data_IF_538114140706
#
_entry.id   IF_538114140706
#
_cell.length_a   1.000
_cell.length_b   1.000
_cell.length_c   1.000
_cell.angle_alpha   90.00
_cell.angle_beta   90.00
_cell.angle_gamma   90.00
#
_symmetry.space_group_name_H-M   'P 1'
#
loop_
_entity.id
_entity.type
_entity.pdbx_description
1 polymer ?
#
# COMPACT_ATOMS: atom_id res chain seq x y z
N UNK A 1 -0.96 6.09 12.50
CA UNK A 1 0.00 5.86 11.07
C UNK A 1 -0.54 4.94 10.16
N UNK A 2 -1.56 3.70 10.99
CA UNK A 2 -2.15 3.46 10.11
C UNK A 2 -3.44 4.10 8.57
N UNK A 3 -4.19 4.59 9.46
CA UNK A 3 -4.86 5.36 8.30
C UNK A 3 -3.66 6.71 7.89
N UNK A 4 -3.22 7.13 7.98
CA UNK A 4 -1.93 8.05 7.11
C UNK A 4 -1.33 6.90 5.73
N UNK A 5 -1.04 5.73 6.26
CA UNK A 5 -0.93 4.52 5.32
C UNK A 5 -1.58 4.09 4.29
N UNK A 6 -3.19 3.86 4.49
CA UNK A 6 -4.16 3.68 4.26
C UNK A 6 -4.16 4.69 3.16
N UNK A 7 -4.24 6.46 3.34
CA UNK A 7 -4.49 7.29 2.57
C UNK A 7 -3.65 7.33 1.28
N UNK A 8 -1.97 7.00 2.10
CA UNK A 8 -0.90 6.83 0.66
C UNK A 8 -1.51 5.78 0.58
N UNK A 9 -1.50 4.31 0.18
CA UNK A 9 -1.91 3.21 -0.64
C UNK A 9 -2.78 3.51 -1.63
N UNK A 10 -4.04 4.19 -1.46
CA UNK A 10 -5.26 5.16 -1.91
C UNK A 10 -4.43 5.41 -3.62
N UNK A 11 -3.54 6.03 -2.88
CA UNK A 11 -2.88 7.05 -4.17
C UNK A 11 -2.44 6.05 -5.33
N UNK A 12 -1.72 4.89 -5.30
CA UNK A 12 -1.44 3.40 -5.94
C UNK A 12 -2.65 3.48 -7.02
N UNK A 13 -3.79 3.25 -6.27
CA UNK A 13 -4.85 2.93 -6.60
C UNK A 13 -5.78 3.83 -7.16
N UNK A 14 -6.03 4.96 -7.09
CA UNK A 14 -6.23 6.12 -7.92
C UNK A 14 -5.76 6.32 -8.81
N UNK A 15 -4.22 6.49 -9.09
CA UNK A 15 -3.30 5.53 -10.30
C UNK A 15 -3.75 5.16 -11.36
N UNK A 16 -3.74 3.31 -10.81
CA UNK A 16 -4.89 2.63 -11.67
C UNK A 16 -5.89 3.16 -12.10
N UNK A 17 -6.69 3.40 -11.85
CA UNK A 17 -8.06 3.83 -11.90
C UNK A 17 -8.39 5.11 -13.07
N UNK A 18 -7.27 5.79 -12.58
CA UNK A 18 -6.61 6.58 -14.30
C UNK A 18 -6.23 6.41 -15.05
N UNK A 19 -4.87 5.62 -14.73
CA UNK A 19 -3.87 5.29 -15.93
C UNK A 19 -4.78 4.18 -16.94
N UNK A 20 -5.50 3.22 -16.62
CA UNK A 20 -5.94 2.55 -17.35
C UNK A 20 -7.24 2.81 -18.21
N UNK A 21 -7.92 3.69 -18.50
CA UNK A 21 -8.85 4.02 -19.46
C UNK A 21 -7.78 4.87 -19.93
N UNK A 22 -7.31 5.98 -19.59
CA UNK A 22 -6.11 6.73 -20.38
C UNK A 22 -5.25 6.43 -20.96
N UNK A 23 -4.66 5.32 -20.53
CA UNK A 23 -3.80 4.44 -21.75
C UNK A 23 -4.38 3.72 -22.57
N UNK A 24 -5.49 2.97 -21.80
CA UNK A 24 -6.32 2.17 -23.48
C UNK A 24 -6.75 3.28 -24.40
N UNK A 25 -7.51 4.66 -23.98
CA UNK A 25 -7.66 5.76 -24.79
C UNK A 25 -6.71 6.13 -25.78
N UNK A 26 -5.27 6.53 -25.24
CA UNK A 26 -4.37 6.71 -26.09
C UNK A 26 -3.77 5.44 -26.73
N UNK A 27 -3.81 4.47 -26.56
CA UNK A 27 -3.64 3.17 -27.39
C UNK A 27 -4.23 3.37 -28.68
N UNK A 28 -5.43 3.01 -28.63
CA UNK A 28 -5.99 3.33 -29.62
C UNK A 28 -6.28 4.69 -30.58
N UNK A 29 -6.00 5.81 -29.75
CA UNK A 29 -6.07 6.95 -30.82
C UNK A 29 -4.64 7.66 -31.45
N UNK A 30 -3.32 6.96 -30.61
CA UNK A 30 -2.18 7.56 -30.65
C UNK A 30 -1.28 6.15 -30.64
N UNK A 31 -0.23 6.54 -30.98
CA UNK A 31 0.98 6.10 -30.68
C UNK A 31 1.57 5.53 -29.21
N UNK A 32 2.73 4.23 -28.83
CA UNK A 32 2.47 4.05 -27.49
C UNK A 32 4.20 4.83 -27.29
N UNK A 33 4.76 5.85 -28.79
CA UNK A 33 5.38 6.56 -28.22
C UNK A 33 4.66 8.24 -27.21
N UNK A 34 3.78 8.60 -27.70
CA UNK A 34 2.85 9.32 -26.93
C UNK A 34 2.68 8.93 -25.56
N UNK A 35 2.17 7.66 -25.10
CA UNK A 35 1.66 7.52 -23.51
C UNK A 35 3.45 7.59 -22.66
N UNK A 36 4.58 7.06 -23.34
CA UNK A 36 5.18 7.37 -22.55
C UNK A 36 6.22 8.88 -22.51
N UNK A 37 5.85 10.07 -22.99
CA UNK A 37 6.25 11.33 -23.66
C UNK A 37 4.71 11.49 -22.28
N UNK A 38 3.49 11.61 -22.04
CA UNK A 38 2.58 12.16 -21.24
C UNK A 38 2.85 11.72 -20.22
N UNK A 39 3.44 10.06 -19.41
CA UNK A 39 2.75 9.83 -18.53
C UNK A 39 4.55 10.23 -17.91
N UNK A 40 5.34 10.00 -18.56
CA UNK A 40 6.51 10.25 -18.05
C UNK A 40 6.61 12.31 -17.68
N UNK A 41 6.05 13.07 -18.72
CA UNK A 41 6.00 14.23 -18.19
C UNK A 41 5.05 14.94 -17.07
N UNK A 42 4.03 13.73 -16.77
CA UNK A 42 2.89 13.81 -15.80
C UNK A 42 3.81 13.73 -14.07
N UNK A 43 4.99 12.49 -14.39
CA UNK A 43 6.01 12.42 -13.31
C UNK A 43 6.60 13.32 -13.09
N UNK A 44 7.36 13.92 -13.97
CA UNK A 44 8.27 15.22 -14.29
C UNK A 44 6.90 17.05 -13.41
N UNK A 45 6.20 16.87 -14.17
CA UNK A 45 5.08 17.73 -13.33
C UNK A 45 5.16 17.69 -11.90
N UNK A 46 5.07 16.69 -11.83
CA UNK A 46 4.63 16.19 -10.07
C UNK A 46 6.12 16.67 -9.29
N UNK A 47 6.76 17.13 -10.01
CA UNK A 47 8.25 17.86 -8.84
C UNK A 47 8.18 19.06 -8.64
N UNK A 48 7.05 19.69 -9.65
CA UNK A 48 6.63 21.14 -8.80
C UNK A 48 6.07 21.04 -7.61
N UNK A 49 5.05 20.65 -7.40
CA UNK A 49 4.14 20.28 -5.93
C UNK A 49 5.18 19.76 -5.41
N UNK A 50 6.02 18.52 -5.33
CA UNK A 50 6.85 18.34 -3.98
C UNK A 50 8.16 19.22 -4.11
N UNK A 51 8.45 19.59 -4.60
CA UNK A 51 9.32 21.13 -4.14
C UNK A 51 8.94 22.17 -3.41
N UNK A 52 7.73 22.54 -3.88
CA UNK A 52 6.93 23.60 -2.77
C UNK A 52 6.61 23.21 -1.87
N UNK A 53 5.67 21.97 -1.24
CA UNK A 53 5.15 21.49 -0.16
C UNK A 53 6.13 20.78 0.41
N UNK A 54 7.45 20.58 0.34
CA UNK A 54 7.89 19.31 1.28
C UNK A 54 9.61 20.07 1.37
N UNK A 55 9.76 21.06 1.86
CA UNK A 55 10.70 22.17 2.50
C UNK A 55 11.53 21.91 3.12
N UNK A 56 11.04 21.21 4.38
CA UNK A 56 11.60 21.13 5.71
C UNK A 56 10.55 19.50 6.54
N UNK A 57 11.34 19.62 7.55
CA UNK A 57 10.97 18.80 8.55
C UNK A 57 9.97 19.65 8.90
N UNK A 58 8.95 19.20 10.15
CA UNK A 58 7.58 19.63 10.83
C UNK A 58 8.00 20.86 11.65
N UNK A 59 9.53 20.70 12.20
CA UNK A 59 10.33 21.51 13.13
C UNK A 59 10.47 22.94 12.78
N UNK A 60 11.10 22.98 11.34
CA UNK A 60 11.57 23.90 10.19
C UNK A 60 10.99 24.67 9.16
N UNK A 61 9.42 23.94 9.11
CA UNK A 61 8.70 24.17 8.14
C UNK A 61 7.64 25.49 8.09
N UNK A 62 8.01 26.23 6.96
CA UNK A 62 7.68 27.70 6.96
C UNK A 62 6.12 27.70 7.51
N UNK A 63 5.67 26.79 6.66
CA UNK A 63 3.67 26.97 6.38
C UNK A 63 3.06 26.26 7.76
N UNK A 64 3.76 25.80 8.99
CA UNK A 64 3.40 25.19 9.78
C UNK A 64 3.14 26.09 10.86
N UNK A 65 1.89 26.50 11.76
CA UNK A 65 2.03 27.25 12.79
C UNK A 65 2.63 27.01 13.85
N UNK A 66 2.85 27.84 14.72
CA UNK A 66 3.64 27.50 16.32
C UNK A 66 2.69 26.61 16.79
N UNK A 67 1.41 26.45 16.90
CA UNK A 67 0.59 25.87 17.95
C UNK A 67 0.68 24.01 17.36
N UNK A 68 0.76 24.40 16.02
CA UNK A 68 0.81 23.03 15.28
C UNK A 68 2.12 22.03 15.34
N UNK A 69 3.05 22.88 15.15
CA UNK A 69 4.32 22.35 15.42
C UNK A 69 4.50 22.37 16.85
N UNK A 70 4.27 22.46 18.10
CA UNK A 70 4.23 22.15 19.18
C UNK A 70 3.29 21.17 19.40
N UNK A 71 2.62 20.51 19.16
CA UNK A 71 1.93 19.67 18.73
C UNK A 71 1.97 18.37 18.08
N UNK A 72 2.66 18.66 17.36
CA UNK A 72 3.64 17.53 16.55
C UNK A 72 4.90 17.12 17.00
N UNK A 73 5.70 17.69 17.81
CA UNK A 73 6.62 18.01 18.37
C UNK A 73 6.60 16.99 19.69
N UNK A 74 5.47 17.50 20.55
CA UNK A 74 5.22 16.97 21.84
C UNK A 74 4.67 15.69 21.61
N UNK A 75 3.61 15.22 20.51
CA UNK A 75 3.19 13.79 19.93
C UNK A 75 4.91 13.36 19.57
N UNK A 76 5.35 13.58 18.85
CA UNK A 76 7.13 12.94 18.68
C UNK A 76 7.91 12.60 20.02
N UNK A 77 7.73 13.66 20.81
CA UNK A 77 8.18 13.83 22.35
C UNK A 77 7.51 12.38 23.05
N UNK A 78 6.42 12.01 23.33
CA UNK A 78 5.56 11.43 24.39
C UNK A 78 6.07 10.37 23.75
N UNK A 79 6.04 10.11 22.36
CA UNK A 79 6.42 8.76 21.41
C UNK A 79 7.72 7.86 21.55
N UNK A 80 9.15 8.95 21.99
CA UNK A 80 10.37 8.86 22.02
C UNK A 80 10.53 8.85 23.63
N UNK A 81 10.05 9.70 24.51
CA UNK A 81 9.75 9.45 25.62
C UNK A 81 9.75 8.12 26.47
N UNK A 82 8.47 7.99 25.74
CA UNK A 82 8.00 6.24 26.03
C UNK A 82 9.02 5.11 25.90
N UNK A 83 10.00 5.38 24.82
CA UNK A 83 10.69 4.46 24.55
C UNK A 83 12.27 4.38 24.79
N UNK A 84 12.16 5.83 25.50
CA UNK A 84 14.00 6.84 25.50
C UNK A 84 14.11 6.63 27.34
N UNK A 85 12.79 6.19 28.23
CA UNK A 85 12.96 5.91 29.49
C UNK A 85 13.99 4.37 29.80
N UNK A 86 13.94 3.70 28.88
CA UNK A 86 14.52 2.65 29.33
C UNK A 86 15.60 1.90 28.72
N UNK A 87 15.80 2.69 27.05
CA UNK A 87 16.84 2.27 26.00
C UNK A 87 17.36 3.52 25.39
N UNK A 88 19.00 3.75 25.94
CA UNK A 88 20.25 4.34 24.80
C UNK A 88 19.56 4.00 23.30
N UNK A 89 18.95 4.29 22.11
CA UNK A 89 18.42 4.10 20.70
C UNK A 89 19.40 3.03 20.39
N UNK A 90 19.21 1.69 20.99
CA UNK A 90 19.49 0.32 20.55
C UNK A 90 18.71 0.17 19.34
N UNK A 91 20.01 0.46 18.12
CA UNK A 91 19.79 0.07 17.04
C UNK A 91 20.65 -1.54 16.85
N UNK A 92 19.89 -2.48 16.46
CA UNK A 92 20.28 -3.68 16.65
C UNK A 92 21.17 -3.95 15.43
N UNK A 93 22.53 -4.44 15.48
CA UNK A 93 23.22 -4.72 13.43
C UNK A 93 22.03 -5.74 13.02
N UNK A 94 22.52 -5.67 11.65
CA UNK A 94 21.65 -6.50 10.91
C UNK A 94 21.37 -8.21 11.00
N UNK A 95 22.95 -8.79 11.69
CA UNK A 95 22.73 -9.98 12.47
C UNK A 95 21.45 -10.26 13.46
N UNK A 96 21.84 -8.99 14.60
CA UNK A 96 20.75 -8.94 15.51
C UNK A 96 19.00 -8.80 15.17
N UNK A 97 19.06 -8.17 14.14
CA UNK A 97 17.84 -7.81 13.37
C UNK A 97 17.16 -8.98 12.73
N UNK A 98 17.92 -9.68 11.89
CA UNK A 98 17.79 -10.98 11.51
C UNK A 98 17.36 -12.23 12.37
N UNK A 99 18.15 -12.06 13.55
CA UNK A 99 17.96 -13.56 14.62
C UNK A 99 16.64 -12.83 15.19
N UNK A 100 15.74 -11.95 14.97
CA UNK A 100 14.78 -12.01 15.78
C UNK A 100 13.60 -12.52 14.94
N UNK A 101 12.56 -12.87 15.41
CA UNK A 101 11.48 -13.95 15.05
C UNK A 101 10.29 -12.72 14.57
N UNK A 102 9.98 -11.59 15.24
CA UNK A 102 9.31 -10.27 15.20
C UNK A 102 9.80 -10.04 13.39
N UNK A 103 10.96 -9.68 13.46
CA UNK A 103 11.96 -9.34 11.96
C UNK A 103 11.52 -10.08 10.73
N UNK A 104 11.24 -11.33 11.32
CA UNK A 104 11.25 -12.64 10.61
C UNK A 104 9.81 -12.24 9.58
N UNK A 105 8.87 -12.46 11.08
CA UNK A 105 7.02 -12.26 11.01
C UNK A 105 7.16 -11.32 9.90
N UNK A 106 7.57 -10.18 10.05
CA UNK A 106 7.12 -8.69 8.79
C UNK A 106 7.96 -9.56 7.46
N UNK A 107 8.90 -9.80 7.41
CA UNK A 107 9.78 -10.07 6.16
C UNK A 107 8.61 -11.35 5.30
N UNK A 108 8.21 -12.42 5.86
CA UNK A 108 7.00 -13.46 5.70
C UNK A 108 5.98 -13.01 5.26
N UNK A 109 5.34 -12.34 5.96
CA UNK A 109 4.11 -11.51 5.66
C UNK A 109 4.30 -10.73 4.55
N UNK A 110 5.33 -9.59 4.62
CA UNK A 110 5.10 -9.09 3.16
C UNK A 110 5.49 -9.63 1.94
N UNK A 111 6.59 -10.56 2.01
CA UNK A 111 6.81 -11.86 0.80
C UNK A 111 5.16 -12.62 0.36
N UNK A 112 5.09 -12.86 1.41
CA UNK A 112 3.49 -13.70 0.84
C UNK A 112 2.36 -12.82 0.42
N UNK A 113 2.46 -12.20 0.95
CA UNK A 113 0.76 -10.56 0.52
C UNK A 113 1.31 -9.93 -0.71
N UNK A 114 2.51 -8.91 -0.61
CA UNK A 114 2.66 -8.03 -1.77
C UNK A 114 2.42 -8.91 -3.21
N UNK A 115 3.22 -9.97 -3.23
CA UNK A 115 2.97 -10.61 -4.62
C UNK A 115 1.54 -10.66 -5.47
N UNK A 116 0.51 -10.66 -4.31
CA UNK A 116 -0.83 -10.53 -5.17
C UNK A 116 -1.05 -8.70 -6.05
N UNK A 117 -0.96 -8.06 -5.00
CA UNK A 117 -0.81 -6.80 -5.73
C UNK A 117 -0.03 -6.79 -7.47
N UNK A 118 1.32 -7.31 -7.34
CA UNK A 118 2.13 -7.09 -8.86
C UNK A 118 1.45 -8.08 -9.81
N UNK A 119 0.91 -9.61 -9.61
CA UNK A 119 0.03 -10.60 -10.17
C UNK A 119 -1.34 -9.45 -10.47
N UNK A 120 -2.27 -8.62 -10.13
CA UNK A 120 -3.36 -8.48 -10.67
C UNK A 120 -2.77 -6.94 -11.52
N UNK A 121 -1.46 -6.17 -11.21
CA UNK A 121 -1.53 -4.95 -11.76
C UNK A 121 -0.53 -5.61 -13.38
N UNK A 122 0.29 -6.47 -13.55
CA UNK A 122 0.64 -7.35 -14.93
C UNK A 122 -0.75 -8.02 -15.46
N UNK A 123 -1.40 -8.56 -14.33
CA UNK A 123 -2.27 -9.94 -15.60
C UNK A 123 -3.71 -9.64 -15.74
N UNK A 124 -4.95 -8.48 -14.98
CA UNK A 124 -5.67 -8.08 -15.01
C UNK A 124 -5.93 -7.92 -16.65
N UNK A 125 -5.15 -6.94 -17.50
CA UNK A 125 -5.30 -6.81 -18.70
C UNK A 125 -5.20 -7.81 -19.34
N UNK A 126 -4.28 -8.98 -19.54
CA UNK A 126 -3.82 -10.33 -20.12
C UNK A 126 -5.02 -11.20 -20.14
N UNK A 127 -5.24 -11.09 -18.33
CA UNK A 127 -6.98 -12.20 -18.23
C UNK A 127 -7.29 -11.60 -19.00
N UNK A 128 -8.17 -10.51 -19.24
CA UNK A 128 -9.13 -10.23 -19.75
C UNK A 128 -9.26 -10.43 -21.37
N UNK A 129 -7.78 -10.14 -22.05
CA UNK A 129 -7.53 -10.34 -23.23
C UNK A 129 -7.25 -11.68 -23.63
N UNK A 130 -6.97 -12.55 -23.00
CA UNK A 130 -6.49 -13.87 -23.29
C UNK A 130 -8.12 -14.68 -22.89
N UNK A 131 -8.78 -14.53 -21.55
CA UNK A 131 -9.64 -15.57 -21.54
C UNK A 131 -11.44 -14.73 -22.15
N UNK A 132 -11.81 -13.54 -21.92
CA UNK A 132 -12.47 -13.30 -22.57
C UNK A 132 -12.56 -12.67 -24.08
N UNK A 133 -11.67 -12.10 -24.31
CA UNK A 133 -11.03 -11.82 -25.62
C UNK A 133 -11.61 -10.60 -25.68
N UNK A 134 -11.68 -9.58 -24.56
CA UNK A 134 -11.28 -8.35 -24.52
C UNK A 134 -10.53 -7.49 -25.29
N UNK A 135 -10.79 -6.40 -26.57
CA UNK A 135 -9.94 -5.21 -26.60
C UNK A 135 -9.10 -4.30 -25.68
N UNK A 136 -8.87 -3.89 -26.60
CA UNK A 136 -7.77 -2.75 -25.43
C UNK A 136 -8.96 -1.56 -25.23
N UNK A 137 -10.08 -1.34 -25.78
CA UNK A 137 -11.23 -0.56 -25.57
C UNK A 137 -12.31 -1.16 -24.07
N UNK A 138 -12.38 -2.20 -24.67
CA UNK A 138 -12.86 -2.98 -23.65
C UNK A 138 -11.91 -3.00 -22.16
N UNK A 139 -11.03 -2.92 -22.12
CA UNK A 139 -10.16 -3.33 -21.40
C UNK A 139 -9.78 -1.90 -20.48
N UNK A 140 -9.87 -0.58 -21.70
CA UNK A 140 -9.88 0.16 -20.85
C UNK A 140 -10.97 0.64 -19.73
N UNK A 141 -12.35 -0.04 -20.16
CA UNK A 141 -13.56 0.06 -19.74
C UNK A 141 -14.03 -0.14 -18.26
N UNK A 142 -13.55 -1.53 -17.81
CA UNK A 142 -13.71 -2.45 -16.94
C UNK A 142 -12.48 -2.61 -16.28
N UNK A 143 -10.94 -2.65 -16.76
CA UNK A 143 -9.76 -2.70 -16.19
C UNK A 143 -9.35 -1.92 -14.82
N UNK A 144 -10.23 -0.63 -14.75
CA UNK A 144 -9.85 0.01 -13.81
C UNK A 144 -10.72 -0.34 -12.10
N UNK A 145 -11.66 -0.84 -12.75
CA UNK A 145 -12.63 -1.36 -11.11
C UNK A 145 -11.93 -1.97 -10.30
N UNK A 146 -11.35 -3.03 -10.08
CA UNK A 146 -10.44 -3.83 -9.33
C UNK A 146 -9.50 -2.81 -8.30
N UNK A 147 -8.99 -1.37 -8.83
CA UNK A 147 -8.33 -0.67 -8.19
C UNK A 147 -9.44 0.43 -7.19
N UNK A 148 -10.65 0.48 -7.86
CA UNK A 148 -11.82 0.92 -6.93
C UNK A 148 -11.96 0.16 -5.59
N UNK A 149 -12.28 -1.35 -5.69
CA UNK A 149 -11.48 -2.12 -4.69
C UNK A 149 -10.44 -1.87 -3.75
N UNK A 150 -9.49 -1.68 -4.73
CA UNK A 150 -8.24 -1.40 -4.15
C UNK A 150 -8.32 -0.17 -2.85
N UNK A 151 -8.87 0.97 -3.65
CA UNK A 151 -8.86 2.40 -2.74
C UNK A 151 -9.54 2.44 -1.93
N UNK A 152 -10.99 1.83 -1.89
CA UNK A 152 -11.72 1.46 -0.51
C UNK A 152 -11.09 0.95 0.34
N UNK A 153 -10.44 -0.39 0.15
CA UNK A 153 -10.14 -1.24 0.90
C UNK A 153 -8.58 -1.16 1.60
N UNK A 154 -8.25 0.18 1.08
CA UNK A 154 -7.58 1.14 1.90
C UNK A 154 -7.73 2.32 3.22
N UNK A 155 -8.45 2.45 2.76
CA UNK A 155 -9.15 3.26 3.50
C UNK A 155 -10.15 2.46 5.04
N UNK A 156 -10.86 1.60 4.30
CA UNK A 156 -11.34 0.68 5.27
C UNK A 156 -10.21 0.00 6.09
N UNK A 157 -9.24 -0.37 5.71
CA UNK A 157 -8.26 -1.11 6.97
C UNK A 157 -7.38 0.02 7.64
N UNK A 158 -7.91 1.21 7.49
CA UNK A 158 -7.02 2.37 8.14
C UNK A 158 -7.81 3.01 8.58
N UNK A 159 -8.87 3.32 8.04
CA UNK A 159 -9.87 3.95 9.26
C UNK A 159 -10.42 2.93 10.47
N UNK A 160 -10.62 1.35 9.86
CA UNK A 160 -10.89 0.33 10.99
C UNK A 160 -9.70 0.32 11.84
N UNK A 161 -8.29 0.22 12.05
CA UNK A 161 -7.31 0.15 12.49
C UNK A 161 -7.16 1.81 13.37
N UNK A 162 -7.49 2.14 12.85
CA UNK A 162 -7.61 4.11 13.88
C UNK A 162 -8.28 3.77 14.71
N UNK A 163 -9.85 3.43 14.20
CA UNK A 163 -11.30 3.19 15.50
C UNK A 163 -10.75 2.44 16.72
N UNK A 164 -10.31 1.66 16.50
CA UNK A 164 -9.91 0.22 17.22
C UNK A 164 -8.69 0.48 18.47
N UNK A 165 -7.75 1.39 17.74
CA UNK A 165 -6.84 1.89 18.62
C UNK A 165 -7.53 3.35 19.26
N UNK A 166 -8.22 4.17 18.67
CA UNK A 166 -8.83 5.15 19.97
C UNK A 166 -9.78 4.29 20.50
N UNK A 167 -10.71 3.24 20.69
CA UNK A 167 -11.09 2.51 20.88
C UNK A 167 -10.44 1.90 22.91
N UNK A 168 -8.91 2.34 22.53
CA UNK A 168 -8.97 1.44 23.55
C UNK A 168 -7.31 0.14 23.27
N UNK A 169 -7.94 -0.48 22.30
CA UNK A 169 -7.57 -1.84 21.95
C UNK A 169 -5.75 -1.99 21.78
N UNK A 170 -5.17 -2.65 22.29
CA UNK A 170 -3.65 -2.77 22.05
C UNK A 170 -3.37 -2.63 20.47
N UNK A 171 -2.65 -2.35 20.17
CA UNK A 171 -1.93 -2.27 18.75
C UNK A 171 -1.55 -3.66 18.09
N UNK A 172 -1.47 -4.62 18.86
CA UNK A 172 -0.82 -6.17 18.47
C UNK A 172 -2.37 -6.80 17.97
N UNK A 173 -3.08 -6.59 18.39
CA UNK A 173 -4.40 -7.42 18.63
C UNK A 173 -4.94 -6.24 16.92
N UNK A 174 -5.02 -4.98 17.32
CA UNK A 174 -5.88 -4.31 16.22
C UNK A 174 -4.86 -4.84 14.97
N UNK A 175 -3.50 -4.94 15.34
CA UNK A 175 -3.07 -5.57 13.68
C UNK A 175 -3.33 -6.36 13.36
N UNK A 176 -3.18 -7.45 13.86
CA UNK A 176 -3.66 -8.83 13.68
C UNK A 176 -5.40 -8.77 13.24
N UNK A 177 -6.27 -7.91 13.79
CA UNK A 177 -7.42 -8.13 13.64
C UNK A 177 -7.76 -7.46 11.83
N UNK A 178 -7.23 -6.47 11.24
CA UNK A 178 -7.15 -5.94 10.30
C UNK A 178 -6.32 -6.59 9.59
N UNK A 179 -5.74 -7.13 9.52
CA UNK A 179 -4.84 -8.68 8.43
C UNK A 179 -5.40 -9.32 8.35
N UNK A 180 -5.92 -10.01 9.53
CA UNK A 180 -6.62 -11.13 9.48
C UNK A 180 -8.63 -11.00 8.95
N UNK A 181 -8.91 -10.14 9.15
CA UNK A 181 -10.21 -9.61 8.07
C UNK A 181 -9.92 -9.17 6.68
N UNK A 182 -8.50 -8.56 6.01
CA UNK A 182 -8.20 -8.69 4.82
C UNK A 182 -8.06 -9.61 4.31
N UNK A 183 -7.74 -10.52 4.89
CA UNK A 183 -7.18 -12.13 4.27
C UNK A 183 -8.49 -13.10 4.28
N UNK A 184 -9.48 -12.64 4.87
CA UNK A 184 -10.63 -13.61 4.74
C UNK A 184 -11.03 -13.19 4.41
N UNK A 185 -11.44 -11.94 4.02
CA UNK A 185 -12.34 -10.99 2.52
C UNK A 185 -11.71 -11.62 1.27
N UNK A 186 -10.25 -11.97 1.19
CA UNK A 186 -9.67 -11.92 0.13
C UNK A 186 -9.49 -13.30 -0.76
N UNK A 187 -9.07 -14.22 0.16
CA UNK A 187 -9.32 -15.82 0.11
C UNK A 187 -10.61 -16.42 -0.67
N UNK A 188 -11.95 -16.61 0.06
CA UNK A 188 -12.91 -16.30 -0.96
C UNK A 188 -12.70 -16.41 -1.98
N UNK A 189 -12.80 -14.92 -2.87
CA UNK A 189 -12.72 -14.43 -3.98
C UNK A 189 -11.15 -14.43 -4.97
N UNK A 190 -10.44 -15.20 -4.26
CA UNK A 190 -9.15 -15.56 -4.65
C UNK A 190 -9.79 -16.96 -5.43
N UNK A 191 -10.50 -17.74 -4.48
CA UNK A 191 -10.92 -19.45 -4.71
C UNK A 191 -12.40 -19.23 -6.17
N UNK A 192 -13.06 -18.00 -5.79
CA UNK A 192 -13.76 -17.74 -6.73
C UNK A 192 -13.68 -17.97 -8.26
N UNK A 193 -12.07 -16.49 -7.84
CA UNK A 193 -11.64 -16.16 -9.06
C UNK A 193 -11.18 -17.52 -10.06
N UNK A 194 -11.21 -18.65 -10.23
CA UNK A 194 -10.87 -19.89 -10.49
C UNK A 194 -12.44 -20.08 -11.93
N UNK A 195 -13.53 -19.86 -11.29
CA UNK A 195 -14.45 -19.58 -12.31
C UNK A 195 -15.47 -18.49 -12.48
N UNK A 196 -14.85 -17.56 -12.69
CA UNK A 196 -15.57 -16.32 -12.59
C UNK A 196 -17.19 -16.30 -13.56
N UNK A 197 -17.12 -16.83 -14.31
CA UNK A 197 -18.01 -17.21 -15.11
C UNK A 197 -18.28 -16.21 -16.45
N UNK A 198 -18.28 -14.78 -16.41
CA UNK A 198 -18.71 -14.03 -17.13
C UNK A 198 -17.84 -12.39 -16.69
N UNK A 199 -17.34 -11.69 -17.78
CA UNK A 199 -16.46 -10.41 -17.49
C UNK A 199 -16.71 -9.83 -16.76
N UNK A 200 -17.81 -9.45 -15.99
CA UNK A 200 -18.41 -8.46 -15.14
C UNK A 200 -17.96 -9.08 -13.80
N UNK A 201 -18.33 -9.71 -13.89
CA UNK A 201 -17.86 -11.08 -12.47
C UNK A 201 -16.54 -10.77 -12.11
N UNK A 202 -15.47 -11.01 -13.02
CA UNK A 202 -14.35 -12.02 -13.18
C UNK A 202 -13.72 -10.31 -12.36
N UNK A 203 -14.27 -8.76 -12.82
CA UNK A 203 -13.76 -7.82 -12.46
C UNK A 203 -14.16 -7.64 -11.14
N UNK A 204 -15.38 -7.79 -10.69
CA UNK A 204 -16.01 -7.69 -9.59
C UNK A 204 -15.28 -8.26 -8.33
N UNK A 205 -15.15 -9.50 -9.01
CA UNK A 205 -14.65 -10.49 -8.04
C UNK A 205 -12.70 -10.02 -7.59
N UNK A 206 -12.43 -9.49 -8.92
CA UNK A 206 -10.91 -8.71 -8.58
C UNK A 206 -11.01 -7.61 -7.78
N UNK A 207 -12.19 -7.00 -7.66
CA UNK A 207 -11.92 -5.61 -7.06
C UNK A 207 -12.49 -6.29 -5.73
N UNK A 208 -13.13 -7.64 -5.11
CA UNK A 208 -13.05 -7.60 -3.76
C UNK A 208 -11.78 -8.56 -3.18
N UNK A 209 -11.06 -8.83 -4.02
CA UNK A 209 -9.86 -9.75 -3.77
C UNK A 209 -8.47 -8.71 -3.42
N UNK A 210 -8.46 -7.56 -4.20
CA UNK A 210 -7.59 -6.20 -3.85
C UNK A 210 -8.45 -4.80 -3.22
N UNK A 211 -9.56 -5.10 -2.50
CA UNK A 211 -10.16 -4.35 -1.19
C UNK A 211 -9.49 -5.14 -0.37
N UNK A 212 -9.47 -6.77 -0.26
CA UNK A 212 -9.15 -7.54 1.16
C UNK A 212 -7.67 -7.14 1.37
N UNK A 213 -6.96 -7.20 -0.28
CA UNK A 213 -5.15 -6.96 -0.19
C UNK A 213 -5.00 -5.84 0.71
N UNK A 214 -5.56 -4.71 0.17
CA UNK A 214 -5.47 -3.13 0.64
C UNK A 214 -5.83 -3.00 2.22
N UNK A 215 -7.08 -3.72 2.59
CA UNK A 215 -7.28 -3.43 4.19
C UNK A 215 -6.29 -4.18 4.69
N UNK A 216 -5.36 -5.16 4.67
CA UNK A 216 -4.37 -5.84 4.73
C UNK A 216 -2.99 -5.12 5.18
N UNK A 217 -2.45 -5.09 3.81
CA UNK A 217 -0.99 -4.09 3.53
C UNK A 217 -0.47 -3.28 4.09
N UNK A 218 -1.64 -2.33 4.28
CA UNK A 218 -1.21 -1.13 5.01
C UNK A 218 -0.86 -1.11 6.49
N UNK A 219 -1.27 -2.41 6.55
CA UNK A 219 -1.31 -2.39 8.55
C UNK A 219 -0.13 -3.41 8.26
N UNK A 220 0.16 -4.62 7.45
CA UNK A 220 1.66 -4.73 7.57
C UNK A 220 2.80 -4.23 7.67
N UNK A 221 2.69 -3.19 6.27
CA UNK A 221 3.68 -1.71 5.92
C UNK A 221 3.73 -1.01 7.58
N UNK A 222 3.09 -1.04 8.25
CA UNK A 222 3.41 -0.42 10.18
C UNK A 222 3.96 -1.02 10.60
N UNK A 223 3.90 -2.37 10.50
CA UNK A 223 4.62 -3.22 11.31
C UNK A 223 5.97 -2.77 12.04
N UNK A 224 6.89 -2.68 10.75
CA UNK A 224 8.04 -2.29 11.45
C UNK A 224 8.25 -1.25 12.02
N UNK A 225 7.37 0.29 11.93
CA UNK A 225 6.93 0.88 12.72
C UNK A 225 6.57 1.10 14.21
N UNK A 226 6.01 -0.01 14.64
CA UNK A 226 5.46 -0.31 15.50
C UNK A 226 6.46 -1.29 16.43
N UNK A 227 7.39 -1.94 16.08
CA UNK A 227 7.89 -2.59 16.52
C UNK A 227 9.31 -2.59 16.88
N UNK A 228 9.77 -1.69 15.79
CA UNK A 228 11.39 -0.98 16.07
C UNK A 228 11.35 0.43 16.45
N UNK A 229 12.37 0.91 16.94
CA UNK A 229 12.71 2.80 16.64
C UNK A 229 13.48 3.28 15.30
N UNK A 230 13.25 4.66 15.57
CA UNK A 230 13.46 4.95 13.98
C UNK A 230 14.76 5.09 13.43
N UNK A 231 15.89 4.01 14.06
CA UNK A 231 17.11 3.70 13.45
C UNK A 231 17.17 2.27 12.98
N UNK A 232 16.14 1.63 13.27
CA UNK A 232 15.93 0.34 12.38
C UNK A 232 14.97 -0.07 11.65
N UNK A 233 13.65 0.82 12.16
CA UNK A 233 12.56 0.80 10.78
C UNK A 233 13.14 0.78 9.69
N UNK A 234 14.22 1.67 9.12
CA UNK A 234 14.77 1.51 7.37
C UNK A 234 15.16 0.31 7.24
N UNK A 235 15.79 -0.25 8.08
CA UNK A 235 16.54 -1.74 7.61
C UNK A 235 15.22 -2.52 7.55
N UNK A 236 14.64 -2.97 8.02
CA UNK A 236 13.65 -4.09 8.52
C UNK A 236 12.74 -3.46 7.28
N UNK A 237 12.17 -2.42 7.01
CA UNK A 237 11.32 -2.33 5.69
C UNK A 237 12.27 -2.12 4.68
N UNK A 238 12.77 -2.25 4.36
CA UNK A 238 14.57 -2.46 3.14
C UNK A 238 14.43 -4.29 3.31
N UNK A 239 14.15 -5.06 4.21
CA UNK A 239 14.42 -6.39 4.08
C UNK A 239 13.04 -7.03 3.55
N UNK A 240 12.22 -6.21 4.22
CA UNK A 240 10.34 -6.83 4.20
C UNK A 240 10.39 -6.25 2.56
N UNK A 241 10.54 -4.91 2.11
CA UNK A 241 10.38 -4.78 0.52
C UNK A 241 11.30 -5.46 -0.10
N UNK A 242 12.47 -5.85 -0.02
CA UNK A 242 13.51 -6.83 -0.76
C UNK A 242 12.39 -8.62 -0.95
N UNK A 243 12.30 -9.02 -0.19
CA UNK A 243 11.21 -10.50 0.40
C UNK A 243 10.35 -10.42 -0.76
N UNK A 244 9.66 -8.99 -0.27
CA UNK A 244 8.07 -8.90 -1.21
C UNK A 244 8.36 -9.19 -2.90
N UNK A 245 9.31 -8.17 -3.46
CA UNK A 245 9.88 -8.38 -5.00
C UNK A 245 10.24 -9.63 -5.01
N UNK A 246 10.75 -10.59 -4.42
CA UNK A 246 11.39 -11.50 -4.38
C UNK A 246 10.23 -12.49 -4.59
N UNK A 247 9.42 -12.46 -4.03
CA UNK A 247 8.17 -13.24 -3.90
C UNK A 247 7.15 -13.18 -5.02
N UNK A 248 7.27 -11.61 -5.54
CA UNK A 248 6.49 -11.66 -7.09
C UNK A 248 6.94 -11.84 -8.17
N UNK A 249 8.43 -12.10 -8.17
CA UNK A 249 9.70 -12.65 -8.79
C UNK A 249 9.13 -14.07 -8.74
N UNK A 250 8.90 -15.05 -8.11
CA UNK A 250 8.26 -16.75 -8.08
C UNK A 250 7.00 -16.84 -8.38
N UNK A 251 6.03 -15.44 -9.13
CA UNK A 251 4.56 -15.92 -9.52
C UNK A 251 5.01 -15.80 -11.04
#
# INVERSE_FOLDING_TARGET
RALAQGIFNSGAAIGGIVAIPMIAYMTVYFNWQLIFIVVGGAGLLWLIPWMILVKAPPGKHPWITEQEREYILTGQRSTTQASDAEEEEYAPSTGELLARKESWGVIIASAAIDPIWWLFVFWIPIYLNEVYGMDVQAIGIYGWVPYVGAMFGAWFGGLLAQNRLKAGWDTNKTRKLVITLGCLIMLPALIAMADPGDPVAAVMIMAVILFGFQTAIGNVQTLPSDLYGKKTVGSLSGFSGMAAKLGAVGL
#
